data_IF_274080508018
#
_entry.id   IF_274080508018
#
_cell.length_a   1.000
_cell.length_b   1.000
_cell.length_c   1.000
_cell.angle_alpha   90.00
_cell.angle_beta   90.00
_cell.angle_gamma   90.00
#
_symmetry.space_group_name_H-M   'P 1'
#
loop_
_entity.id
_entity.type
_entity.pdbx_description
1 polymer ?
#
# COMPACT_ATOMS: atom_id res chain seq x y z
N UNK A 1 -3.99 22.60 0.09
CA UNK A 1 -4.28 21.79 1.64
C UNK A 1 -3.38 20.77 0.87
N UNK A 2 -2.07 19.78 1.97
CA UNK A 2 -1.00 19.17 1.43
C UNK A 2 -2.42 17.36 1.09
N UNK A 3 -2.74 16.78 0.56
CA UNK A 3 -2.91 15.71 0.74
C UNK A 3 -2.52 14.76 1.19
N UNK A 4 -2.15 13.61 1.68
CA UNK A 4 -1.43 12.23 2.22
C UNK A 4 -1.92 11.46 2.88
N UNK A 5 -0.83 10.36 3.51
CA UNK A 5 -2.10 9.43 3.71
C UNK A 5 -1.36 8.92 4.69
N UNK A 6 -2.19 9.00 6.16
CA UNK A 6 -1.43 8.24 7.28
C UNK A 6 -1.38 6.99 7.15
N UNK A 7 0.25 6.43 7.56
CA UNK A 7 0.18 5.10 8.27
C UNK A 7 0.39 4.92 9.56
N UNK A 8 -0.26 3.83 10.02
CA UNK A 8 -0.41 3.54 11.26
C UNK A 8 0.29 1.31 11.28
N UNK A 9 0.81 1.18 10.37
CA UNK A 9 0.94 -0.47 9.95
C UNK A 9 2.23 -0.26 9.03
N UNK A 10 3.40 0.62 9.15
CA UNK A 10 4.28 0.50 8.21
C UNK A 10 3.94 0.38 7.21
N UNK A 11 3.08 0.18 6.29
CA UNK A 11 2.58 0.12 5.08
C UNK A 11 1.37 1.07 4.31
N UNK A 12 2.13 0.98 3.51
CA UNK A 12 1.26 1.67 2.21
C UNK A 12 0.29 0.53 1.07
N UNK A 13 -0.91 0.62 0.82
CA UNK A 13 -1.40 0.15 0.10
C UNK A 13 -2.74 1.07 -1.22
N UNK A 14 -2.56 0.52 -2.97
CA UNK A 14 -3.67 0.97 -3.50
C UNK A 14 -4.58 -0.18 -3.36
N UNK A 15 -5.77 0.29 -3.88
CA UNK A 15 -6.94 -0.53 -4.55
C UNK A 15 -7.67 0.16 -4.76
N UNK A 16 -8.91 -0.23 -5.37
CA UNK A 16 -10.07 0.16 -5.98
C UNK A 16 -11.19 0.26 -4.77
N UNK A 17 -12.22 1.44 -4.68
CA UNK A 17 -12.70 1.62 -3.34
C UNK A 17 -13.90 1.19 -3.61
N UNK A 18 -14.35 0.57 -4.41
CA UNK A 18 -16.05 0.25 -5.11
C UNK A 18 -15.66 -1.21 -4.83
N UNK A 19 -14.41 -2.20 -4.70
CA UNK A 19 -13.98 -3.29 -5.00
C UNK A 19 -13.68 -3.28 -3.25
N UNK A 20 -12.72 -2.65 -2.50
CA UNK A 20 -12.69 -3.09 -1.09
C UNK A 20 -14.26 -2.63 -0.14
N UNK A 21 -15.00 -1.83 -0.67
CA UNK A 21 -16.46 -1.68 -0.11
C UNK A 21 -17.40 -3.02 -0.04
N UNK A 22 -16.99 -3.47 -1.29
CA UNK A 22 -17.99 -4.93 -1.84
C UNK A 22 -17.14 -6.07 -1.03
N UNK A 23 -16.01 -6.56 -0.89
CA UNK A 23 -15.30 -7.46 -0.80
C UNK A 23 -14.94 -7.85 0.22
N UNK A 24 -14.20 -6.44 0.84
CA UNK A 24 -13.55 -6.98 2.73
C UNK A 24 -14.71 -6.95 3.46
N UNK A 25 -14.37 -7.95 4.26
CA UNK A 25 -15.17 -7.89 5.51
C UNK A 25 -15.44 -7.02 5.98
N UNK A 26 -16.92 -6.27 7.20
CA UNK A 26 -17.30 -5.52 7.85
C UNK A 26 -16.28 -5.79 9.28
N UNK A 27 -16.14 -3.85 9.51
CA UNK A 27 -15.46 -3.79 10.83
C UNK A 27 -14.41 -4.04 10.86
N UNK A 28 -13.80 -4.26 12.13
CA UNK A 28 -12.19 -4.00 12.38
C UNK A 28 -11.72 -5.77 11.69
N UNK A 29 -10.71 -6.04 10.22
CA UNK A 29 -10.60 -6.80 9.69
C UNK A 29 -8.95 -6.99 9.99
N UNK A 30 -8.42 -6.32 10.57
CA UNK A 30 -6.32 -6.03 10.60
C UNK A 30 -6.16 -7.70 11.67
N UNK A 31 -6.66 -8.08 12.50
CA UNK A 31 -5.89 -9.43 12.99
C UNK A 31 -6.57 -10.80 12.50
N UNK A 32 -7.11 -10.40 11.21
CA UNK A 32 -8.57 -11.82 10.36
C UNK A 32 -7.79 -12.04 9.06
N UNK A 33 -7.09 -10.52 8.57
CA UNK A 33 -6.43 -10.47 7.19
C UNK A 33 -5.66 -10.08 6.77
N UNK A 34 -5.04 -8.88 7.89
CA UNK A 34 -3.96 -8.09 7.06
C UNK A 34 -2.93 -8.36 8.14
N UNK A 35 -2.72 -8.84 9.51
CA UNK A 35 -1.65 -9.61 10.36
C UNK A 35 -2.51 -10.86 10.71
N UNK A 36 -2.69 -12.12 10.71
CA UNK A 36 -3.44 -12.95 11.43
C UNK A 36 -2.46 -13.82 11.86
N UNK A 37 -1.15 -13.58 11.87
CA UNK A 37 -0.02 -14.34 12.83
C UNK A 37 0.69 -15.84 11.83
N UNK A 38 -0.53 -15.71 10.42
CA UNK A 38 0.55 -16.85 9.59
C UNK A 38 1.14 -15.89 8.78
N UNK A 39 2.22 -17.21 7.78
CA UNK A 39 3.12 -16.67 6.89
C UNK A 39 2.13 -16.16 5.52
N UNK A 40 0.90 -16.53 5.85
CA UNK A 40 -0.53 -16.34 4.50
C UNK A 40 -1.13 -14.75 4.80
N UNK A 41 -0.75 -14.02 5.79
CA UNK A 41 -1.14 -12.67 6.11
C UNK A 41 -0.87 -11.89 4.78
N UNK A 42 -1.59 -10.77 5.12
CA UNK A 42 -1.27 -9.95 3.67
C UNK A 42 0.06 -9.05 4.48
N UNK A 43 0.68 -8.85 5.46
CA UNK A 43 1.76 -8.42 6.22
C UNK A 43 3.08 -9.40 5.76
N UNK A 44 2.69 -10.27 6.02
CA UNK A 44 4.07 -11.86 5.87
C UNK A 44 3.70 -11.45 4.52
N UNK A 45 3.26 -11.78 3.52
CA UNK A 45 3.02 -11.74 2.16
C UNK A 45 3.82 -10.77 1.45
N UNK A 46 3.96 -9.71 1.71
CA UNK A 46 4.39 -8.15 1.54
C UNK A 46 6.18 -8.78 1.32
N UNK A 47 6.61 -9.32 2.37
CA UNK A 47 7.76 -9.63 2.85
C UNK A 47 8.53 -11.44 2.17
N UNK A 48 7.19 -11.83 0.97
CA UNK A 48 7.28 -12.92 0.50
C UNK A 48 7.90 -13.16 -0.59
N UNK A 49 9.52 -13.65 -0.78
CA UNK A 49 10.09 -13.42 -1.88
C UNK A 49 9.45 -14.46 -3.52
N UNK A 50 8.58 -15.08 -2.64
CA UNK A 50 8.07 -15.97 -3.85
C UNK A 50 6.61 -15.69 -4.27
N UNK A 51 5.83 -14.51 -3.52
CA UNK A 51 4.52 -14.32 -3.91
C UNK A 51 4.59 -12.61 -5.20
N UNK A 52 5.55 -12.11 -4.91
CA UNK A 52 5.95 -11.03 -5.93
C UNK A 52 7.35 -11.07 -5.84
N UNK A 53 7.60 -9.90 -4.48
CA UNK A 53 8.84 -9.56 -4.55
C UNK A 53 9.28 -8.93 -3.14
N UNK A 54 10.41 -9.42 -2.54
CA UNK A 54 10.09 -8.51 -1.27
C UNK A 54 10.06 -6.75 -0.43
N UNK A 55 9.18 -6.99 0.12
CA UNK A 55 8.75 -5.05 0.26
C UNK A 55 7.73 -4.98 -0.73
N UNK A 56 7.09 -5.64 -1.33
CA UNK A 56 5.40 -5.34 -2.02
C UNK A 56 4.69 -6.60 -2.43
N UNK A 57 3.35 -6.76 -2.18
CA UNK A 57 2.35 -7.82 -2.24
C UNK A 57 1.52 -7.37 -3.51
N UNK A 58 0.95 -8.14 -4.52
CA UNK A 58 -0.37 -8.09 -5.09
C UNK A 58 -1.43 -8.87 -4.68
N UNK A 59 -2.37 -8.51 -3.84
CA UNK A 59 -3.45 -9.75 -2.92
C UNK A 59 -4.68 -9.87 -3.49
N UNK A 60 -5.21 -10.67 -3.84
CA UNK A 60 -6.93 -10.49 -4.09
C UNK A 60 -7.76 -10.47 -2.62
N UNK A 61 -8.51 -9.63 -2.77
CA UNK A 61 -9.17 -9.60 -1.82
C UNK A 61 -9.97 -10.58 -1.57
N UNK A 62 -10.43 -10.59 -0.37
CA UNK A 62 -11.41 -11.90 0.31
C UNK A 62 -12.31 -11.85 -0.69
N UNK A 63 -13.44 -11.75 -1.38
CA UNK A 63 -14.58 -11.70 -1.93
C UNK A 63 -14.29 -11.32 -3.64
N UNK A 64 -12.76 -11.38 -3.78
CA UNK A 64 -12.75 -10.75 -5.38
C UNK A 64 -13.13 -12.30 -6.04
N UNK A 65 -14.02 -11.99 -7.47
CA UNK A 65 -14.56 -12.63 -8.28
C UNK A 65 -13.85 -12.72 -9.55
N UNK A 66 -13.20 -11.52 -9.71
CA UNK A 66 -12.78 -11.16 -11.39
C UNK A 66 -11.17 -10.30 -10.98
N UNK A 67 -10.49 -10.74 -9.99
CA UNK A 67 -9.10 -10.58 -10.05
C UNK A 67 -8.72 -9.22 -9.07
N UNK A 68 -9.96 -8.60 -8.23
CA UNK A 68 -10.06 -7.51 -7.72
C UNK A 68 -9.09 -7.55 -6.63
N UNK A 69 -8.04 -6.64 -6.41
CA UNK A 69 -6.78 -6.85 -6.04
C UNK A 69 -6.67 -5.67 -4.41
N UNK A 70 -5.88 -5.59 -3.98
CA UNK A 70 -4.67 -4.56 -3.45
C UNK A 70 -3.21 -4.84 -3.44
N UNK A 71 -2.65 -3.86 -3.73
CA UNK A 71 -1.11 -3.76 -3.73
C UNK A 71 -0.26 -3.10 -2.95
N UNK A 72 -0.24 -3.91 -1.89
CA UNK A 72 0.83 -3.36 -1.05
C UNK A 72 2.47 -3.47 -1.03
N UNK A 73 2.52 -2.08 -0.31
CA UNK A 73 4.11 -2.04 -0.23
C UNK A 73 4.56 -1.19 1.44
N UNK A 74 5.82 -1.39 2.19
CA UNK A 74 6.44 -0.97 2.65
C UNK A 74 6.58 0.38 2.90
N UNK A 75 6.35 1.72 3.66
CA UNK A 75 6.36 2.59 3.82
C UNK A 75 8.06 3.75 3.60
N UNK A 76 8.76 2.35 4.21
CA UNK A 76 10.01 3.10 4.14
C UNK A 76 10.06 3.15 5.43
N UNK A 77 10.05 4.29 6.13
CA UNK A 77 10.26 5.11 7.45
C UNK A 77 9.60 4.41 8.60
N UNK A 78 8.41 3.90 8.04
CA UNK A 78 7.59 3.54 8.82
C UNK A 78 6.16 4.27 9.16
N UNK A 79 5.50 4.28 10.22
CA UNK A 79 4.16 4.80 10.10
C UNK A 79 4.57 6.56 10.35
N UNK A 80 3.31 7.57 10.00
CA UNK A 80 3.50 9.03 9.52
C UNK A 80 2.47 9.66 8.89
N UNK A 81 2.52 10.33 8.35
CA UNK A 81 1.80 11.32 6.97
C UNK A 81 2.61 11.40 5.71
N UNK A 82 2.21 10.51 4.74
CA UNK A 82 3.08 10.39 3.56
C UNK A 82 2.44 11.88 2.36
N UNK A 83 2.89 12.54 1.84
CA UNK A 83 2.79 13.42 0.62
C UNK A 83 2.40 12.76 -0.30
N UNK A 84 0.83 13.08 -1.09
CA UNK A 84 0.10 12.64 -2.03
C UNK A 84 -0.23 13.48 -3.30
N UNK A 85 0.65 13.67 -4.41
CA UNK A 85 0.20 14.89 -5.45
C UNK A 85 -0.38 13.92 -6.33
N UNK A 86 -1.58 14.40 -6.95
CA UNK A 86 -2.49 14.12 -7.91
C UNK A 86 -2.32 15.03 -8.93
N UNK A 87 -2.07 14.64 -9.93
CA UNK A 87 -2.37 15.30 -11.45
C UNK A 87 -3.27 14.84 -12.70
N UNK A 88 -3.63 15.98 -12.65
CA UNK A 88 -5.01 16.21 -13.41
C UNK A 88 -5.11 16.65 -14.92
N UNK A 89 -5.59 16.58 -15.78
CA UNK A 89 -6.25 17.44 -17.10
C UNK A 89 -6.82 18.31 -16.82
N UNK A 90 -6.57 19.43 -17.96
CA UNK A 90 -7.26 20.75 -17.98
C UNK A 90 -8.33 20.49 -17.51
N UNK A 91 -9.36 19.86 -18.02
CA UNK A 91 -10.75 19.65 -17.28
C UNK A 91 -10.81 18.91 -16.14
N UNK A 92 -9.82 18.88 -15.64
CA UNK A 92 -9.71 18.03 -13.85
C UNK A 92 -9.77 16.89 -13.71
N UNK A 93 -10.00 16.28 -14.71
CA UNK A 93 -9.78 14.48 -15.19
C UNK A 93 -8.89 14.03 -14.35
N UNK A 94 -8.30 13.24 -13.38
CA UNK A 94 -7.37 12.56 -12.66
C UNK A 94 -6.67 11.64 -13.50
N UNK A 95 -5.08 12.33 -14.25
CA UNK A 95 -4.76 11.58 -14.65
C UNK A 95 -3.50 10.43 -14.11
N UNK A 96 -3.36 11.05 -12.39
CA UNK A 96 -2.00 10.41 -11.79
C UNK A 96 -2.11 10.64 -10.56
N UNK A 97 -1.79 9.26 -9.35
CA UNK A 97 -1.61 9.81 -8.38
C UNK A 97 -0.31 9.10 -7.88
N UNK A 98 0.76 10.15 -7.15
CA UNK A 98 2.08 9.86 -7.05
C UNK A 98 1.90 10.04 -5.18
N UNK A 99 1.87 8.73 -4.70
CA UNK A 99 2.51 8.71 -3.80
C UNK A 99 3.71 8.74 -2.95
N UNK A 100 4.37 9.63 -2.45
CA UNK A 100 5.89 10.22 -2.32
C UNK A 100 5.95 9.33 -0.48
N UNK A 101 7.03 8.46 -0.41
CA UNK A 101 7.27 7.82 0.75
C UNK A 101 8.15 8.57 1.05
N UNK A 102 9.12 9.44 0.88
CA UNK A 102 10.15 10.50 1.55
C UNK A 102 11.54 9.41 1.81
N UNK A 103 11.40 7.92 0.96
CA UNK A 103 12.54 7.51 1.28
C UNK A 103 13.65 7.83 0.44
N UNK A 104 14.70 8.74 0.79
CA UNK A 104 16.11 8.61 -0.08
C UNK A 104 16.56 7.88 0.62
N UNK A 105 17.95 7.44 -0.55
CA UNK A 105 18.75 6.57 -0.41
C UNK A 105 20.11 7.61 0.62
N UNK A 106 21.28 6.99 1.26
CA UNK A 106 21.70 7.87 1.74
C UNK A 106 22.52 8.41 0.84
N UNK A 107 22.88 9.48 1.01
CA UNK A 107 23.83 9.97 -0.21
C UNK A 107 25.35 8.84 0.03
N UNK A 108 25.53 8.43 -1.22
CA UNK A 108 26.81 7.59 -0.71
C UNK A 108 28.19 8.69 -0.84
N UNK A 109 28.18 8.44 0.71
CA UNK A 109 29.50 9.24 1.39
C UNK A 109 30.38 9.34 0.50
N UNK A 110 30.86 9.85 0.06
CA UNK A 110 32.38 10.18 -0.86
C UNK A 110 33.39 9.43 0.06
N UNK A 111 34.04 8.67 -0.74
CA UNK A 111 35.10 7.71 -0.34
C UNK A 111 36.46 8.53 0.02
N UNK A 112 35.98 9.10 1.46
CA UNK A 112 37.35 9.47 2.31
C UNK A 112 38.38 8.77 2.77
#
# INVERSE_FOLDING_TARGET
AAYGVPVDAGTVAFADADAVARLMPEGDWYDEVFDDGTDTSWFALTDSPDHLREGSANILLPGAQDGENVVLAHSGWGDGFYPLVRTVAADGTVLGLHLDLLVALPDDEDDD
#
